data_IF_008822719913
#
_entry.id   IF_008822719913
#
_cell.length_a   1.000
_cell.length_b   1.000
_cell.length_c   1.000
_cell.angle_alpha   90.00
_cell.angle_beta   90.00
_cell.angle_gamma   90.00
#
_symmetry.space_group_name_H-M   'P 1'
#
loop_
_entity.id
_entity.type
_entity.pdbx_description
1 polymer ?
#
# COMPACT_ATOMS: atom_id res chain seq x y z
N UNK A 1 -9.77 12.74 -15.95
CA UNK A 1 -9.99 12.93 -17.38
C UNK A 1 -8.76 13.68 -18.07
N UNK A 2 -8.35 13.29 -19.37
CA UNK A 2 -7.24 14.10 -20.14
C UNK A 2 -8.19 14.79 -21.00
N UNK A 3 -7.89 16.25 -20.96
CA UNK A 3 -8.63 17.13 -22.00
C UNK A 3 -7.85 17.80 -23.08
N UNK A 4 -8.24 17.42 -24.68
CA UNK A 4 -7.25 17.88 -25.41
C UNK A 4 -8.25 19.42 -26.09
N UNK A 5 -7.49 19.94 -26.41
CA UNK A 5 -8.70 21.49 -26.84
C UNK A 5 -8.11 21.47 -28.34
N UNK A 6 -8.68 22.21 -28.74
CA UNK A 6 -8.51 22.37 -30.29
C UNK A 6 -8.91 24.17 -30.54
N UNK A 7 -7.87 24.88 -31.23
CA UNK A 7 -7.98 26.31 -31.45
C UNK A 7 -8.95 26.77 -32.53
N UNK A 8 -9.39 25.67 -33.11
CA UNK A 8 -10.75 25.96 -34.02
C UNK A 8 -11.84 26.02 -32.76
N UNK A 9 -12.29 26.84 -33.49
CA UNK A 9 -13.71 28.08 -32.72
C UNK A 9 -15.17 26.90 -33.18
N UNK A 10 -15.12 26.28 -34.03
CA UNK A 10 -16.17 25.10 -34.57
C UNK A 10 -15.44 24.06 -35.71
N UNK A 11 -16.46 23.10 -36.05
CA UNK A 11 -16.41 22.80 -36.92
C UNK A 11 -15.80 21.74 -36.47
N UNK A 12 -15.10 21.06 -35.47
CA UNK A 12 -13.80 20.31 -35.15
C UNK A 12 -14.89 18.49 -35.58
N UNK A 13 -14.04 18.46 -35.95
CA UNK A 13 -14.21 16.13 -35.79
C UNK A 13 -12.77 15.91 -35.19
N UNK A 14 -12.63 15.16 -34.27
CA UNK A 14 -11.71 14.66 -33.50
C UNK A 14 -11.25 12.97 -34.05
N UNK A 15 -9.96 13.00 -34.19
CA UNK A 15 -9.12 11.72 -34.78
C UNK A 15 -8.49 10.73 -34.02
N UNK A 16 -8.79 9.47 -33.66
CA UNK A 16 -7.57 8.90 -32.50
C UNK A 16 -7.45 7.45 -34.13
N UNK A 17 -6.04 7.93 -33.74
CA UNK A 17 -5.01 6.92 -34.74
C UNK A 17 -5.34 6.80 -36.03
N UNK A 18 -5.84 7.91 -36.57
CA UNK A 18 -6.51 8.10 -37.97
C UNK A 18 -8.11 7.78 -37.95
N UNK A 19 -8.80 7.39 -37.41
CA UNK A 19 -10.26 7.13 -37.80
C UNK A 19 -10.70 8.27 -36.55
N UNK A 20 -12.05 8.67 -37.33
CA UNK A 20 -12.54 9.13 -36.44
C UNK A 20 -13.60 8.94 -35.64
N UNK A 21 -13.24 9.74 -34.44
CA UNK A 21 -14.16 9.35 -33.09
C UNK A 21 -15.84 10.22 -32.87
N UNK A 22 -16.58 9.02 -33.23
CA UNK A 22 -18.21 9.23 -33.71
C UNK A 22 -18.46 10.33 -32.52
N UNK A 23 -19.35 11.43 -33.22
CA UNK A 23 -19.49 12.74 -32.04
C UNK A 23 -18.69 13.78 -31.32
N UNK A 24 -17.52 13.05 -31.55
CA UNK A 24 -16.48 14.17 -31.51
C UNK A 24 -16.29 15.76 -31.73
N UNK A 25 -16.98 16.60 -31.97
CA UNK A 25 -17.04 17.72 -32.53
C UNK A 25 -17.37 18.79 -31.82
N UNK A 26 -16.94 18.72 -30.70
CA UNK A 26 -16.73 19.72 -29.85
C UNK A 26 -15.17 20.39 -30.01
N UNK A 27 -14.91 21.88 -29.41
CA UNK A 27 -13.69 22.56 -29.17
C UNK A 27 -12.89 21.51 -28.04
N UNK A 28 -13.44 20.58 -27.31
CA UNK A 28 -12.91 19.95 -26.75
C UNK A 28 -13.05 18.84 -26.58
N UNK A 29 -11.97 17.91 -26.40
CA UNK A 29 -12.13 16.20 -26.78
C UNK A 29 -11.38 15.81 -24.84
N UNK A 30 -12.95 14.91 -24.44
CA UNK A 30 -12.13 14.38 -22.47
C UNK A 30 -11.70 13.24 -23.08
N UNK A 31 -10.73 12.27 -22.52
CA UNK A 31 -10.21 10.97 -22.55
C UNK A 31 -10.20 10.63 -21.35
N UNK A 32 -11.29 9.55 -21.30
CA UNK A 32 -11.14 9.17 -20.01
C UNK A 32 -9.58 8.11 -19.80
N UNK A 33 -9.59 8.27 -18.63
CA UNK A 33 -7.75 7.02 -18.22
C UNK A 33 -7.67 5.89 -18.49
N UNK A 34 -8.52 5.37 -19.55
CA UNK A 34 -8.92 4.02 -19.89
C UNK A 34 -7.22 3.43 -20.98
N UNK A 35 -6.82 2.49 -20.66
CA UNK A 35 -5.55 1.65 -21.52
C UNK A 35 -5.62 1.83 -22.63
N UNK A 36 -7.02 1.39 -22.97
CA UNK A 36 -7.57 1.15 -24.34
C UNK A 36 -7.84 2.45 -24.86
N UNK A 37 -7.76 4.05 -24.24
CA UNK A 37 -7.51 4.99 -25.03
C UNK A 37 -6.59 5.92 -25.17
N UNK A 38 -5.44 5.19 -25.18
CA UNK A 38 -3.91 5.62 -25.49
C UNK A 38 -3.84 5.57 -27.09
N UNK A 39 -3.17 6.13 -27.06
CA UNK A 39 -3.26 6.61 -29.32
C UNK A 39 -2.44 8.02 -29.65
N UNK A 40 -2.59 8.58 -30.56
CA UNK A 40 -2.19 9.28 -31.32
C UNK A 40 -3.67 10.18 -31.91
N UNK A 41 -4.18 11.62 -31.29
CA UNK A 41 -5.23 12.32 -31.73
C UNK A 41 -5.02 13.63 -32.34
N UNK A 42 -5.97 14.11 -33.03
CA UNK A 42 -5.54 14.77 -34.15
C UNK A 42 -6.91 15.40 -34.22
N UNK A 43 -7.29 16.54 -35.19
CA UNK A 43 -8.36 16.81 -35.15
C UNK A 43 -8.49 17.95 -36.72
N UNK A 44 -9.53 17.89 -37.29
CA UNK A 44 -9.60 18.92 -38.17
C UNK A 44 -11.31 19.85 -38.13
N UNK A 45 -10.91 20.85 -38.40
CA UNK A 45 -12.42 21.76 -38.66
C UNK A 45 -12.47 21.80 -39.87
N UNK A 46 -13.99 21.94 -40.15
CA UNK A 46 -14.63 22.20 -41.52
C UNK A 46 -15.20 23.30 -41.18
N UNK A 47 -15.46 24.47 -42.23
CA UNK A 47 -16.36 25.28 -41.74
C UNK A 47 -16.64 25.75 -43.54
N UNK A 48 -17.73 26.04 -43.60
CA UNK A 48 -18.36 26.50 -44.80
C UNK A 48 -18.07 25.09 -45.72
N UNK A 49 -18.05 23.55 -45.58
CA UNK A 49 -18.15 22.94 -46.75
C UNK A 49 -16.32 23.18 -46.56
N UNK A 50 -15.35 23.56 -46.49
CA UNK A 50 -13.84 23.79 -46.57
C UNK A 50 -13.21 23.08 -45.27
N UNK A 51 -12.62 22.13 -45.01
CA UNK A 51 -11.73 21.27 -44.36
C UNK A 51 -10.46 21.90 -44.07
N UNK A 52 -9.71 22.10 -43.19
CA UNK A 52 -8.49 22.61 -42.78
C UNK A 52 -7.25 21.24 -42.93
N UNK A 53 -6.05 21.58 -43.04
CA UNK A 53 -5.16 20.63 -42.96
C UNK A 53 -5.18 20.02 -41.68
N UNK A 54 -4.87 18.57 -41.24
CA UNK A 54 -4.81 17.71 -39.81
C UNK A 54 -3.78 18.35 -38.95
N UNK A 55 -4.52 18.63 -37.88
CA UNK A 55 -3.61 19.14 -36.97
C UNK A 55 -2.31 18.34 -36.31
N UNK A 56 -0.97 18.86 -36.29
CA UNK A 56 -0.40 17.97 -35.15
C UNK A 56 -1.01 17.22 -34.91
N UNK A 57 -0.10 15.79 -34.31
CA UNK A 57 -1.00 14.26 -33.10
C UNK A 57 -0.48 15.02 -31.86
N UNK A 58 -1.26 14.54 -30.73
CA UNK A 58 -0.89 14.39 -29.55
C UNK A 58 -1.24 13.30 -29.14
N UNK A 59 0.38 12.59 -28.73
CA UNK A 59 0.03 11.27 -28.29
C UNK A 59 -0.24 11.81 -26.73
N UNK A 60 -0.67 10.39 -26.73
CA UNK A 60 -1.62 9.78 -25.50
C UNK A 60 -1.36 8.84 -25.17
N UNK A 61 -0.40 8.53 -23.84
CA UNK A 61 0.06 7.42 -22.89
C UNK A 61 -0.63 7.15 -21.78
N UNK A 62 -1.76 6.22 -21.83
CA UNK A 62 -2.27 5.42 -20.38
C UNK A 62 -1.78 4.44 -20.01
N UNK A 63 -0.87 4.11 -18.72
CA UNK A 63 -0.35 3.20 -18.71
C UNK A 63 -1.25 2.16 -17.34
N UNK A 64 -1.46 0.90 -17.55
CA UNK A 64 -2.31 0.15 -16.69
C UNK A 64 -1.78 0.31 -15.22
N UNK A 65 -2.70 0.53 -14.07
CA UNK A 65 -2.47 0.27 -12.62
C UNK A 65 -1.75 -1.31 -12.58
N UNK A 66 -0.94 -1.67 -11.67
CA UNK A 66 -1.05 -2.71 -10.97
C UNK A 66 -2.48 -3.77 -10.54
N UNK A 67 -2.04 -4.79 -10.51
CA UNK A 67 -3.63 -5.66 -10.30
C UNK A 67 -3.39 -5.81 -8.83
N UNK A 68 -4.79 -5.87 -8.17
CA UNK A 68 -5.44 -5.16 -6.59
C UNK A 68 -5.89 -6.99 -6.08
N UNK A 69 -5.55 -7.83 -6.89
CA UNK A 69 -5.90 -8.86 -6.50
C UNK A 69 -5.03 -10.04 -5.77
N UNK A 70 -3.73 -9.17 -5.99
CA UNK A 70 -2.93 -10.42 -4.96
C UNK A 70 -3.28 -10.49 -3.12
N UNK A 71 -3.44 -11.40 -2.65
CA UNK A 71 -3.95 -11.70 -1.39
C UNK A 71 -3.21 -11.14 -0.46
N UNK A 72 -3.27 -10.51 0.80
CA UNK A 72 -2.34 -9.86 2.02
C UNK A 72 -2.85 -10.83 3.30
N UNK A 73 -1.91 -11.83 3.80
CA UNK A 73 -2.28 -12.41 5.26
C UNK A 73 -0.71 -11.88 6.14
N UNK A 74 -1.30 -12.16 7.87
CA UNK A 74 -2.61 -12.66 7.74
C UNK A 74 -3.54 -11.53 8.05
N UNK A 75 -4.74 -11.34 8.02
CA UNK A 75 -5.91 -10.58 7.89
C UNK A 75 -6.10 -9.88 9.28
N UNK A 76 -5.59 -10.27 10.38
CA UNK A 76 -5.66 -10.07 11.60
C UNK A 76 -4.62 -10.52 12.30
N UNK A 77 -3.28 -10.28 13.15
CA UNK A 77 -2.45 -10.36 14.59
C UNK A 77 -2.80 -9.83 15.31
N UNK A 78 -1.56 -10.46 16.67
CA UNK A 78 -1.55 -9.69 17.90
C UNK A 78 0.07 -10.00 18.07
N UNK A 79 0.49 -8.71 18.33
CA UNK A 79 1.91 -8.45 18.65
C UNK A 79 2.37 -7.94 20.00
N UNK A 80 3.30 -7.86 20.41
CA UNK A 80 3.84 -6.90 22.03
C UNK A 80 4.63 -5.74 21.10
N UNK A 81 4.17 -4.54 22.32
CA UNK A 81 4.80 -3.55 22.04
C UNK A 81 6.65 -3.29 21.73
N UNK A 82 6.59 -3.02 20.63
CA UNK A 82 7.88 -2.72 19.69
C UNK A 82 8.63 -3.87 18.39
N UNK A 83 7.78 -5.07 18.44
CA UNK A 83 7.49 -6.18 17.21
C UNK A 83 7.25 -5.97 16.16
N UNK A 84 7.87 -6.60 15.12
CA UNK A 84 7.52 -6.47 14.11
C UNK A 84 6.25 -7.40 13.11
N UNK A 85 5.76 -7.16 12.06
CA UNK A 85 4.73 -8.11 11.50
C UNK A 85 5.34 -8.48 9.88
N UNK A 86 5.39 -9.74 10.14
CA UNK A 86 5.52 -10.19 8.34
C UNK A 86 4.18 -10.06 7.78
N UNK A 87 4.08 -9.35 6.28
CA UNK A 87 2.87 -9.60 5.78
C UNK A 87 3.48 -10.24 4.62
N UNK A 88 2.55 -11.50 4.38
CA UNK A 88 2.48 -11.91 2.91
C UNK A 88 1.68 -11.53 1.76
N UNK A 89 1.93 -11.51 0.73
CA UNK A 89 1.30 -10.74 -0.36
C UNK A 89 1.80 -12.22 -1.53
N UNK A 90 0.75 -13.07 -1.66
CA UNK A 90 0.41 -13.95 -2.47
C UNK A 90 -0.31 -13.45 -4.10
N UNK A 91 0.53 -14.10 -4.83
CA UNK A 91 0.55 -13.79 -6.08
C UNK A 91 0.65 -12.60 -6.45
N UNK A 92 1.84 -12.03 -5.80
CA UNK A 92 2.87 -10.73 -6.47
C UNK A 92 2.92 -10.51 -7.29
N UNK A 93 2.61 -9.78 -8.70
CA UNK A 93 3.17 -9.51 -9.62
C UNK A 93 4.62 -9.47 -10.06
N UNK A 94 4.78 -9.57 -11.27
CA UNK A 94 6.64 -9.74 -11.46
C UNK A 94 6.89 -8.34 -11.80
N UNK A 95 7.53 -7.44 -11.98
CA UNK A 95 8.26 -5.89 -11.99
C UNK A 95 7.01 -5.37 -11.35
N UNK A 96 6.60 -5.65 -10.10
CA UNK A 96 6.01 -4.31 -9.57
C UNK A 96 6.49 -4.60 -8.08
N UNK A 97 6.73 -3.04 -7.84
CA UNK A 97 7.23 -3.29 -6.25
C UNK A 97 6.11 -2.80 -5.69
N UNK A 98 6.48 -3.66 -4.20
CA UNK A 98 5.37 -3.59 -2.77
C UNK A 98 5.92 -3.15 -1.80
N UNK A 99 4.86 -2.26 -0.85
CA UNK A 99 5.52 -1.57 0.40
C UNK A 99 4.08 -1.40 1.36
N UNK A 100 4.76 -1.29 2.41
CA UNK A 100 3.82 -1.69 3.66
C UNK A 100 3.54 -0.17 4.33
N UNK A 101 1.95 0.33 4.51
CA UNK A 101 1.45 1.40 4.82
C UNK A 101 0.40 1.25 5.91
N UNK A 102 0.77 2.39 6.88
CA UNK A 102 -0.42 2.75 8.01
C UNK A 102 -0.80 4.04 7.37
N UNK A 103 -2.00 4.19 6.87
CA UNK A 103 -2.14 5.23 6.14
C UNK A 103 -1.50 6.01 5.41
N UNK A 104 -0.43 7.25 5.46
CA UNK A 104 0.15 7.73 4.51
C UNK A 104 1.93 7.79 5.04
N UNK A 105 1.93 6.67 6.27
CA UNK A 105 3.43 6.25 6.52
C UNK A 105 3.87 4.88 6.50
N UNK A 106 4.81 4.99 5.71
CA UNK A 106 5.83 3.88 5.05
C UNK A 106 5.98 3.12 6.37
N UNK A 107 6.13 1.34 6.15
CA UNK A 107 6.48 0.69 7.28
C UNK A 107 7.27 -0.19 7.29
N UNK A 108 7.54 -0.14 5.83
CA UNK A 108 8.31 -1.34 5.19
C UNK A 108 9.33 -1.07 4.34
N UNK A 109 10.53 -1.74 3.98
CA UNK A 109 11.26 -1.30 2.69
C UNK A 109 10.24 -1.55 1.60
N UNK A 110 10.43 -1.15 0.25
CA UNK A 110 10.05 -1.60 -0.77
C UNK A 110 10.47 -2.83 -1.42
N UNK A 111 9.61 -3.99 -1.73
CA UNK A 111 9.93 -5.22 -2.17
C UNK A 111 9.34 -5.28 -3.74
N UNK A 112 10.48 -6.41 -4.69
CA UNK A 112 9.68 -6.58 -5.52
C UNK A 112 8.85 -7.82 -5.86
N UNK A 113 7.92 -8.05 -7.06
CA UNK A 113 6.78 -8.98 -6.85
C UNK A 113 8.15 -10.09 -7.99
N UNK A 114 7.87 -11.20 -7.36
CA UNK A 114 8.04 -12.20 -8.14
C UNK A 114 7.49 -13.03 -9.00
N UNK A 115 6.43 -12.75 -9.20
CA UNK A 115 5.02 -13.06 -9.99
C UNK A 115 4.22 -14.64 -9.12
N UNK A 116 5.05 -14.66 -7.61
CA UNK A 116 4.88 -15.65 -6.54
C UNK A 116 4.31 -14.73 -5.28
N UNK A 117 4.47 -15.57 -4.00
CA UNK A 117 4.52 -14.80 -2.81
C UNK A 117 5.94 -14.12 -2.35
N UNK A 118 5.66 -13.18 -1.92
CA UNK A 118 6.07 -12.32 -1.30
C UNK A 118 6.16 -12.04 0.15
N UNK A 119 7.20 -11.85 0.74
CA UNK A 119 7.20 -11.11 2.89
C UNK A 119 7.77 -10.26 2.76
N UNK A 120 6.89 -9.27 3.30
CA UNK A 120 7.09 -7.79 3.47
C UNK A 120 7.36 -8.08 5.27
N UNK A 121 8.29 -7.31 5.77
CA UNK A 121 8.41 -6.86 6.99
C UNK A 121 8.12 -5.73 7.41
N UNK A 122 7.71 -5.20 8.42
CA UNK A 122 7.45 -4.23 9.25
C UNK A 122 8.17 -3.45 9.68
N UNK A 123 8.54 -2.41 10.05
CA UNK A 123 9.08 -1.67 10.79
C UNK A 123 8.60 -1.66 12.60
N UNK A 124 8.98 -1.72 13.77
CA UNK A 124 8.63 -2.22 15.26
C UNK A 124 7.45 -1.48 15.60
N UNK A 125 6.27 -2.21 15.68
CA UNK A 125 5.24 -1.34 15.94
C UNK A 125 4.84 -0.60 17.29
N UNK A 126 4.59 0.05 17.41
CA UNK A 126 4.10 0.71 19.23
C UNK A 126 3.03 0.84 19.43
N UNK A 127 1.99 0.72 18.44
CA UNK A 127 0.38 0.92 18.40
C UNK A 127 -0.59 0.36 17.42
N UNK A 128 -1.27 0.19 17.94
CA UNK A 128 -2.66 -0.56 16.89
C UNK A 128 -2.70 -0.17 15.53
N UNK A 129 -2.43 -0.88 14.55
CA UNK A 129 -2.08 -0.54 13.32
C UNK A 129 -2.80 -0.85 12.05
N UNK A 130 -3.17 -0.75 11.65
CA UNK A 130 -4.03 -1.10 10.16
C UNK A 130 -3.14 -0.96 8.97
N UNK A 131 -2.78 -2.24 8.77
CA UNK A 131 -1.41 -1.84 7.49
C UNK A 131 -2.39 -2.19 6.14
N UNK A 132 -2.24 -1.64 4.86
CA UNK A 132 -2.20 -1.47 3.79
C UNK A 132 -0.96 -2.00 2.86
N UNK A 133 -1.25 -2.50 1.74
CA UNK A 133 -0.06 -2.73 1.15
C UNK A 133 -0.57 -1.81 -0.27
N UNK A 134 0.62 -1.44 -0.46
CA UNK A 134 0.84 -0.33 -1.81
C UNK A 134 1.40 -1.17 -3.38
N UNK A 135 0.89 -1.52 -4.23
CA UNK A 135 1.71 -2.57 -5.52
C UNK A 135 2.01 -0.87 -6.43
N UNK A 136 3.09 -0.70 -7.01
CA UNK A 136 3.57 -0.03 -7.64
C UNK A 136 4.64 -0.39 -8.69
N UNK A 137 4.16 0.09 -9.82
CA UNK A 137 5.23 0.29 -11.49
C UNK A 137 6.52 1.29 -11.11
N UNK A 138 7.54 0.24 -11.09
CA UNK A 138 8.49 1.65 -11.37
C UNK A 138 9.02 1.78 -11.94
N UNK A 139 8.08 1.53 -13.50
CA UNK A 139 8.53 1.98 -14.56
C UNK A 139 7.74 3.19 -15.31
N UNK A 140 6.48 3.38 -14.57
CA UNK A 140 5.12 4.08 -15.15
C UNK A 140 4.97 5.06 -13.88
N UNK A 141 5.38 4.60 -12.66
CA UNK A 141 5.33 5.13 -11.44
C UNK A 141 3.69 4.77 -11.15
N UNK A 142 2.99 4.48 -11.71
CA UNK A 142 1.41 3.93 -11.54
C UNK A 142 1.67 3.10 -10.29
N UNK A 143 0.46 3.24 -9.63
CA UNK A 143 0.50 3.00 -8.00
C UNK A 143 -0.98 2.74 -7.56
N UNK A 144 -1.19 1.59 -6.84
CA UNK A 144 -2.62 0.97 -6.45
C UNK A 144 -2.24 0.38 -5.08
N UNK A 145 -3.48 0.69 -4.17
CA UNK A 145 -3.72 -0.08 -2.77
C UNK A 145 -4.82 -1.32 -3.22
N UNK A 146 -3.60 -2.65 -2.88
CA UNK A 146 -4.72 -3.85 -2.65
C UNK A 146 -5.45 -4.34 -1.97
N UNK A 147 -6.84 -4.57 -2.12
CA UNK A 147 -7.65 -4.46 -1.48
C UNK A 147 -7.70 -5.08 -0.23
N UNK A 148 -6.93 -6.17 -0.02
CA UNK A 148 -6.60 -6.93 1.22
C UNK A 148 -5.66 -5.74 2.63
N UNK A 149 -6.44 -6.01 3.64
CA UNK A 149 -5.47 -5.33 4.73
C UNK A 149 -4.96 -6.31 5.90
N UNK A 150 -4.08 -5.91 6.78
CA UNK A 150 -3.42 -6.56 8.53
C UNK A 150 -3.82 -5.75 9.32
N UNK A 151 -4.84 -6.12 9.81
CA UNK A 151 -5.07 -5.38 11.40
C UNK A 151 -3.88 -5.82 12.51
N UNK A 152 -3.29 -5.08 12.92
CA UNK A 152 -2.38 -5.67 14.04
C UNK A 152 -2.97 -5.03 15.41
N UNK A 153 -3.27 -5.69 16.21
CA UNK A 153 -3.75 -5.44 17.96
C UNK A 153 -2.07 -5.70 18.49
N UNK A 154 -1.39 -4.28 19.51
CA UNK A 154 -0.07 -4.45 19.92
C UNK A 154 -0.57 -4.10 21.08
N UNK A 155 -0.03 -5.08 21.85
CA UNK A 155 -0.14 -5.62 23.45
C UNK A 155 0.82 -4.80 24.12
N UNK A 156 0.83 -4.12 25.25
CA UNK A 156 1.83 -3.49 26.17
C UNK A 156 2.74 -4.67 26.44
N UNK A 157 4.17 -3.98 26.48
CA UNK A 157 5.26 -5.24 27.62
C UNK A 157 4.83 -5.23 28.92
N UNK A 158 4.62 -6.12 29.61
CA UNK A 158 4.24 -5.99 31.13
C UNK A 158 5.29 -5.22 31.77
N UNK A 159 5.21 -4.27 33.15
CA UNK A 159 6.23 -4.08 33.35
C UNK A 159 6.89 -5.00 34.61
N UNK A 160 7.90 -4.96 34.73
CA UNK A 160 9.16 -5.83 34.98
C UNK A 160 8.82 -6.03 36.63
N UNK A 161 8.42 -7.04 36.92
CA UNK A 161 7.93 -7.13 38.70
C UNK A 161 9.11 -7.52 39.54
N UNK A 162 9.05 -6.80 40.78
CA UNK A 162 10.00 -6.64 41.57
C UNK A 162 9.54 -7.82 42.77
N UNK A 163 10.55 -8.77 43.65
CA UNK A 163 9.86 -9.44 44.87
C UNK A 163 10.08 -8.76 45.49
N UNK A 164 9.18 -9.00 46.96
CA UNK A 164 9.37 -8.84 48.22
C UNK A 164 9.65 -9.90 48.89
N UNK A 165 10.96 -9.75 49.99
CA UNK A 165 11.09 -8.71 50.51
C UNK A 165 12.40 -8.62 49.69
N UNK A 166 13.05 -7.19 49.42
CA UNK A 166 14.34 -6.72 49.01
C UNK A 166 15.52 -7.40 49.33
N UNK A 167 16.43 -7.88 48.31
CA UNK A 167 17.97 -8.15 49.08
C UNK A 167 18.11 -9.51 49.76
N UNK A 168 19.38 -9.62 49.89
CA UNK A 168 19.46 -11.09 50.44
C UNK A 168 18.74 -10.98 51.96
N UNK A 169 18.01 -12.38 51.96
CA UNK A 169 17.37 -12.62 52.72
C UNK A 169 17.96 -13.90 53.71
N UNK A 170 18.48 -13.30 55.21
CA UNK A 170 19.25 -14.32 55.44
C UNK A 170 18.58 -14.88 56.87
N UNK A 171 18.79 -16.24 57.21
CA UNK A 171 17.83 -16.84 58.30
C UNK A 171 18.70 -17.92 58.63
N UNK A 172 18.10 -18.61 59.94
CA UNK A 172 18.69 -19.60 60.44
C UNK A 172 18.03 -21.05 60.15
N UNK A 173 18.36 -22.24 60.25
CA UNK A 173 17.47 -23.44 60.25
C UNK A 173 16.79 -23.56 60.72
N UNK A 174 15.16 -23.97 60.48
CA UNK A 174 14.48 -24.34 61.36
C UNK A 174 13.43 -23.10 61.68
N UNK A 175 13.81 -21.94 60.98
CA UNK A 175 13.22 -20.88 61.01
C UNK A 175 11.79 -21.00 60.29
N UNK A 176 11.14 -20.28 60.53
CA UNK A 176 9.62 -20.09 59.86
C UNK A 176 10.02 -20.61 58.19
N UNK A 177 8.96 -20.49 57.34
CA UNK A 177 9.11 -20.37 56.16
C UNK A 177 9.18 -18.96 55.56
N UNK A 178 9.84 -18.33 54.93
CA UNK A 178 10.04 -17.29 53.68
C UNK A 178 8.96 -17.00 52.72
N UNK A 179 8.21 -16.08 52.92
CA UNK A 179 7.21 -15.87 51.90
C UNK A 179 7.99 -14.65 50.68
N UNK A 180 8.05 -15.12 49.40
CA UNK A 180 8.34 -14.64 48.47
C UNK A 180 7.34 -13.83 48.04
N UNK A 181 6.99 -12.49 47.38
CA UNK A 181 5.49 -12.39 46.71
C UNK A 181 6.34 -11.49 45.25
N UNK A 182 5.59 -11.22 44.57
CA UNK A 182 5.98 -10.69 43.18
C UNK A 182 4.97 -9.47 43.15
N UNK A 183 5.29 -8.20 43.00
CA UNK A 183 4.27 -7.12 42.42
C UNK A 183 3.59 -7.44 41.19
N UNK A 184 4.18 -8.14 40.48
CA UNK A 184 2.65 -8.53 39.37
C UNK A 184 1.31 -9.51 40.09
N UNK A 185 0.56 -9.20 39.65
CA UNK A 185 -1.11 -9.65 39.91
C UNK A 185 -0.91 -11.63 39.81
N UNK A 186 -0.43 -11.33 38.45
CA UNK A 186 -0.21 -12.24 37.52
C UNK A 186 0.64 -12.99 36.38
N UNK A 187 0.74 -14.10 35.99
CA UNK A 187 1.76 -14.51 34.72
C UNK A 187 2.71 -14.32 35.48
N UNK A 188 3.34 -14.94 37.05
CA UNK A 188 5.04 -15.34 37.27
C UNK A 188 5.04 -16.52 37.11
N UNK A 189 6.27 -16.46 36.76
CA UNK A 189 6.92 -17.54 36.64
C UNK A 189 8.31 -17.50 37.86
N UNK A 190 8.50 -18.31 38.44
CA UNK A 190 9.73 -18.61 39.58
C UNK A 190 10.59 -19.33 38.88
N UNK A 191 11.91 -18.57 39.30
CA UNK A 191 13.34 -19.39 39.01
C UNK A 191 14.25 -19.33 40.02
N UNK A 192 15.03 -20.69 40.43
CA UNK A 192 16.50 -20.19 41.21
C UNK A 192 17.37 -20.60 40.33
N UNK A 193 18.33 -19.93 40.58
CA UNK A 193 19.37 -20.07 40.23
C UNK A 193 19.94 -20.18 38.64
N UNK A 194 19.00 -19.21 38.46
CA UNK A 194 18.68 -18.61 36.60
C UNK A 194 18.13 -19.51 35.76
#
# INVERSE_FOLDING_TARGET
AIVLTSSAGAGNQWYKDGAPIGGATATTLNITTLPGNSGSYTVISTVSGCASLVSVATSVTINPLPLVTPIVTPATTTVCNGSTVTVNVAGSQAGINYELFNGGTSLSSTTAGTGGAINLVTSALTANTTITVRATNPVTSCSVLLTGTSVVTVNPIPVTPTINPVGPVVVCEGTAAIVLTSSAGAGNQWYKDG
#
